data_IF_718435761665
#
_entry.id   IF_718435761665
#
_cell.length_a   1.000
_cell.length_b   1.000
_cell.length_c   1.000
_cell.angle_alpha   90.00
_cell.angle_beta   90.00
_cell.angle_gamma   90.00
#
_symmetry.space_group_name_H-M   'P 1'
#
loop_
_entity.id
_entity.type
_entity.pdbx_description
1 polymer ?
#
# COMPACT_ATOMS: atom_id res chain seq x y z
N UNK A 1 -1.93 15.74 -21.53
CA UNK A 1 -1.63 14.89 -20.54
C UNK A 1 -1.80 15.09 -19.47
N UNK A 2 -2.67 14.42 -18.41
CA UNK A 2 -3.51 14.48 -17.44
C UNK A 2 -2.05 14.44 -16.41
N UNK A 3 -2.20 15.26 -15.23
CA UNK A 3 -1.37 15.60 -13.92
C UNK A 3 -1.84 15.30 -13.16
N UNK A 4 -1.01 14.40 -12.45
CA UNK A 4 -1.64 13.49 -10.73
C UNK A 4 -0.73 14.66 -10.04
N UNK A 5 -1.17 14.38 -8.65
CA UNK A 5 -0.71 15.21 -7.76
C UNK A 5 -0.15 13.66 -6.61
N UNK A 6 1.07 13.29 -6.30
CA UNK A 6 1.66 12.45 -5.01
C UNK A 6 1.46 12.90 -4.01
N UNK A 7 0.82 12.00 -2.94
CA UNK A 7 0.14 12.07 -1.51
C UNK A 7 0.92 10.77 -1.17
N UNK A 8 2.19 11.09 0.02
CA UNK A 8 2.81 10.01 0.22
C UNK A 8 2.96 10.49 1.45
N UNK A 9 2.56 8.67 1.93
CA UNK A 9 1.70 8.63 3.39
C UNK A 9 3.21 8.00 4.35
N UNK A 10 4.16 8.87 4.86
CA UNK A 10 5.24 8.40 5.36
C UNK A 10 5.62 7.91 7.26
N UNK A 11 6.09 7.24 7.65
CA UNK A 11 6.36 7.28 9.01
C UNK A 11 5.18 6.11 9.67
N UNK A 12 4.77 5.24 9.14
CA UNK A 12 3.37 4.15 9.80
C UNK A 12 3.84 3.94 10.73
N UNK A 13 3.22 4.13 12.04
CA UNK A 13 2.91 2.79 13.14
C UNK A 13 2.54 1.59 12.18
N UNK A 14 2.83 0.64 13.31
CA UNK A 14 2.40 -0.91 12.63
C UNK A 14 0.96 -0.84 12.06
N UNK A 15 1.04 -1.64 10.63
CA UNK A 15 -0.28 -1.38 10.44
C UNK A 15 -1.04 -2.78 10.24
N UNK A 16 -1.87 -2.58 10.64
CA UNK A 16 -2.65 -3.81 9.77
C UNK A 16 -4.46 -3.61 8.86
N UNK A 17 -4.38 -4.32 7.72
CA UNK A 17 -5.55 -3.94 6.92
C UNK A 17 -6.30 -5.34 6.43
N UNK A 18 -7.36 -4.97 7.63
CA UNK A 18 -8.16 -6.39 7.58
C UNK A 18 -9.08 -6.85 6.10
N UNK A 19 -9.21 -7.90 5.83
CA UNK A 19 -9.81 -8.51 4.46
C UNK A 19 -11.14 -9.16 4.89
N UNK A 20 -11.71 -8.58 5.74
CA UNK A 20 -13.46 -8.66 5.95
C UNK A 20 -13.54 -10.16 6.70
N UNK A 21 -12.68 -10.72 6.51
CA UNK A 21 -12.64 -12.02 7.10
C UNK A 21 -11.95 -12.28 8.55
N UNK A 22 -12.62 -12.84 9.78
CA UNK A 22 -12.41 -12.89 10.88
C UNK A 22 -10.38 -13.29 11.38
N UNK A 23 -10.03 -13.57 10.59
CA UNK A 23 -8.91 -13.63 10.08
C UNK A 23 -7.67 -12.69 10.36
N UNK A 24 -7.09 -12.33 11.58
CA UNK A 24 -6.36 -11.35 11.89
C UNK A 24 -4.95 -11.52 11.76
N UNK A 25 -4.83 -12.79 11.19
CA UNK A 25 -3.61 -13.81 11.46
C UNK A 25 -2.88 -13.18 9.46
N UNK A 26 -3.61 -12.49 9.17
CA UNK A 26 -3.42 -11.97 7.70
C UNK A 26 -3.60 -10.65 7.20
N UNK A 27 -3.00 -9.68 7.16
CA UNK A 27 -3.03 -8.35 6.66
C UNK A 27 -2.74 -8.10 5.07
N UNK A 28 -3.92 -7.64 4.70
CA UNK A 28 -4.03 -7.63 3.16
C UNK A 28 -2.81 -6.50 3.18
N UNK A 29 -1.92 -6.76 1.83
CA UNK A 29 -0.54 -6.02 1.22
C UNK A 29 -1.24 -4.62 0.64
N UNK A 30 -2.47 -4.88 0.33
CA UNK A 30 -3.07 -3.74 -1.00
C UNK A 30 -3.75 -2.80 -0.03
N UNK A 31 -3.45 -1.25 -0.01
CA UNK A 31 -4.71 -0.41 0.31
C UNK A 31 -5.34 0.19 -1.09
N UNK A 32 -6.71 -0.61 -0.93
CA UNK A 32 -7.38 -0.01 -2.37
C UNK A 32 -8.24 1.58 -1.91
N UNK A 33 -8.14 2.20 -3.25
CA UNK A 33 -8.83 3.16 -3.37
C UNK A 33 -9.87 3.85 -3.20
N UNK A 34 -11.23 2.59 -3.08
CA UNK A 34 -12.41 2.51 -2.17
C UNK A 34 -12.30 2.69 -0.61
N UNK A 35 -11.10 1.84 0.33
CA UNK A 35 -10.64 2.19 1.50
C UNK A 35 -10.07 3.28 1.89
N UNK A 36 -9.44 3.87 0.95
CA UNK A 36 -9.33 4.98 1.08
C UNK A 36 -10.47 6.28 0.63
N UNK A 37 -11.41 6.27 0.34
CA UNK A 37 -11.86 6.79 -0.11
C UNK A 37 -13.03 7.36 1.02
N UNK A 38 -13.04 5.79 1.08
CA UNK A 38 -14.26 5.37 2.75
C UNK A 38 -13.39 6.35 4.37
N UNK A 39 -12.11 5.86 3.99
CA UNK A 39 -11.56 6.76 5.25
C UNK A 39 -11.59 8.05 4.91
N UNK A 40 -11.28 8.62 3.88
CA UNK A 40 -11.52 10.38 3.59
C UNK A 40 -12.99 11.13 4.02
N UNK A 41 -14.16 10.33 3.79
CA UNK A 41 -15.66 10.42 3.99
C UNK A 41 -16.08 10.48 5.02
N UNK A 42 -15.20 9.08 5.88
CA UNK A 42 -15.41 9.10 7.60
C UNK A 42 -14.55 10.80 8.32
N UNK A 43 -13.24 11.09 7.95
CA UNK A 43 -12.56 12.35 8.15
C UNK A 43 -13.56 13.14 7.96
N UNK A 44 -13.88 13.46 6.72
CA UNK A 44 -14.94 14.76 6.06
C UNK A 44 -16.35 14.76 7.86
N UNK A 45 -16.71 13.73 7.54
CA UNK A 45 -18.38 13.33 8.30
C UNK A 45 -17.35 13.88 9.98
N UNK A 46 -16.60 13.63 10.44
CA UNK A 46 -16.11 13.90 11.72
C UNK A 46 -15.80 15.48 12.17
N UNK A 47 -15.50 15.72 10.89
CA UNK A 47 -15.07 17.31 10.70
C UNK A 47 -16.54 18.25 10.67
N UNK A 48 -17.41 17.27 10.59
CA UNK A 48 -19.04 18.12 10.43
C UNK A 48 -19.42 18.66 9.28
N UNK A 49 -18.28 18.63 7.78
CA UNK A 49 -18.79 18.74 6.59
C UNK A 49 -19.73 17.03 5.87
N UNK A 50 -20.81 16.94 6.23
CA UNK A 50 -22.01 16.28 6.28
C UNK A 50 -22.41 15.98 4.36
N UNK A 51 -22.59 17.60 4.12
CA UNK A 51 -23.12 18.03 2.90
C UNK A 51 -22.49 17.78 2.13
N UNK A 52 -22.87 17.40 0.51
CA UNK A 52 -22.07 17.22 -0.55
C UNK A 52 -21.64 16.59 -0.58
N UNK A 53 -21.39 14.83 0.26
CA UNK A 53 -20.50 14.11 0.12
C UNK A 53 -20.60 13.52 -0.94
N UNK A 54 -21.27 12.83 -1.11
CA UNK A 54 -21.36 12.36 -2.99
C UNK A 54 -20.73 12.86 -3.98
N UNK A 55 -21.12 14.14 -4.32
CA UNK A 55 -20.20 15.10 -5.36
C UNK A 55 -18.67 15.54 -4.63
N UNK A 56 -18.58 15.36 -3.24
CA UNK A 56 -17.13 15.38 -3.48
C UNK A 56 -16.60 14.21 -3.57
N UNK A 57 -16.97 13.14 -3.40
CA UNK A 57 -15.98 12.08 -3.63
C UNK A 57 -16.38 11.52 -5.44
N UNK A 58 -17.07 12.18 -5.96
CA UNK A 58 -17.20 11.98 -7.09
C UNK A 58 -16.24 13.27 -8.26
N UNK A 59 -15.90 14.53 -6.93
CA UNK A 59 -15.00 15.40 -8.28
C UNK A 59 -13.63 15.30 -7.64
N UNK A 60 -13.08 14.08 -7.79
CA UNK A 60 -11.48 13.92 -8.06
C UNK A 60 -11.37 12.35 -8.24
N UNK A 61 -10.46 12.04 -8.66
CA UNK A 61 -9.71 10.65 -9.13
C UNK A 61 -8.68 10.12 -7.90
N UNK A 62 -8.90 9.31 -7.00
CA UNK A 62 -7.88 8.80 -6.35
C UNK A 62 -7.49 7.06 -6.69
N UNK A 63 -6.01 6.92 -6.92
CA UNK A 63 -5.58 5.94 -6.82
C UNK A 63 -5.43 4.86 -5.17
N UNK A 64 -5.18 3.92 -5.74
CA UNK A 64 -5.14 2.94 -4.57
C UNK A 64 -3.41 2.81 -4.23
N UNK A 65 -3.13 2.96 -3.13
CA UNK A 65 -2.12 3.39 -2.47
C UNK A 65 -1.15 2.31 -2.52
N UNK A 66 0.55 2.66 -3.72
CA UNK A 66 1.58 1.76 -3.99
C UNK A 66 2.68 2.06 -2.79
N UNK A 67 2.92 1.13 -2.91
CA UNK A 67 5.10 1.01 -2.19
C UNK A 67 6.07 2.04 -2.68
N UNK A 68 6.33 2.84 -1.96
CA UNK A 68 7.66 3.72 -2.24
C UNK A 68 8.68 3.19 -0.88
N UNK A 69 10.10 3.76 -1.56
CA UNK A 69 11.45 3.33 -0.79
C UNK A 69 12.14 4.94 -1.50
N UNK A 70 12.47 5.51 -0.28
CA UNK A 70 13.43 6.94 -0.86
C UNK A 70 12.21 7.40 -1.80
N UNK A 71 13.21 7.82 -2.96
CA UNK A 71 12.60 8.52 -4.13
C UNK A 71 12.32 7.47 -5.22
N UNK A 72 11.94 5.92 -4.77
CA UNK A 72 11.73 5.15 -5.67
C UNK A 72 10.14 4.68 -5.19
N UNK A 73 9.50 4.84 -6.45
CA UNK A 73 8.38 4.56 -6.82
C UNK A 73 7.70 3.53 -7.63
N UNK A 74 7.02 2.54 -6.57
CA UNK A 74 6.65 0.79 -7.15
C UNK A 74 4.97 1.46 -7.90
N UNK A 75 4.81 1.08 -9.00
CA UNK A 75 3.33 0.41 -9.44
C UNK A 75 2.70 -0.94 -9.90
N UNK A 76 1.85 -1.19 -9.64
CA UNK A 76 0.92 -2.69 -9.47
C UNK A 76 1.70 -3.44 -10.71
N UNK A 77 1.87 -4.83 -10.82
CA UNK A 77 2.07 -5.08 -11.79
C UNK A 77 1.11 -5.27 -12.89
N UNK A 78 1.40 -4.84 -13.99
CA UNK A 78 0.38 -5.19 -15.68
C UNK A 78 -0.06 -6.10 -15.73
N UNK A 79 -1.38 -6.37 -15.91
CA UNK A 79 -2.52 -7.70 -16.17
C UNK A 79 -1.64 -7.75 -17.60
N UNK A 80 -1.22 -9.21 -18.09
CA UNK A 80 -1.13 -9.44 -19.49
C UNK A 80 0.01 -9.84 -19.36
N UNK A 81 0.75 -10.50 -20.66
CA UNK A 81 1.94 -11.43 -20.76
C UNK A 81 2.79 -9.65 -20.73
N UNK A 82 3.75 -9.79 -19.89
CA UNK A 82 5.02 -9.30 -19.43
C UNK A 82 6.24 -9.61 -20.32
N UNK A 83 7.01 -9.00 -20.77
CA UNK A 83 8.49 -10.07 -20.89
C UNK A 83 9.57 -9.27 -20.06
N UNK A 84 9.56 -10.68 -19.51
CA UNK A 84 10.74 -10.18 -18.63
C UNK A 84 12.02 -11.86 -18.78
N UNK A 85 13.21 -10.90 -18.78
CA UNK A 85 14.33 -12.48 -18.90
C UNK A 85 15.52 -12.15 -17.76
N UNK A 86 16.36 -12.51 -17.94
CA UNK A 86 17.28 -12.85 -17.04
C UNK A 86 18.70 -13.04 -17.35
N UNK A 87 19.61 -12.46 -17.66
CA UNK A 87 20.82 -12.91 -18.57
C UNK A 87 21.90 -13.96 -17.60
N UNK A 88 21.52 -15.11 -19.02
CA UNK A 88 22.32 -16.02 -18.78
C UNK A 88 21.89 -17.31 -17.81
N UNK A 89 20.25 -16.97 -18.02
CA UNK A 89 19.29 -18.23 -17.53
C UNK A 89 18.17 -18.48 -18.16
N UNK A 90 17.76 -20.04 -17.84
CA UNK A 90 16.49 -20.37 -18.71
C UNK A 90 15.23 -19.68 -17.96
N UNK A 91 14.25 -20.09 -18.70
CA UNK A 91 13.05 -19.15 -17.93
C UNK A 91 12.64 -20.16 -16.71
N UNK A 92 12.42 -21.61 -16.87
CA UNK A 92 12.18 -22.72 -15.90
C UNK A 92 12.88 -22.30 -14.83
N UNK A 93 14.12 -21.63 -14.54
CA UNK A 93 14.76 -20.95 -13.51
C UNK A 93 14.35 -19.82 -12.40
N UNK A 94 13.95 -18.86 -13.26
CA UNK A 94 13.39 -17.60 -12.57
C UNK A 94 11.85 -17.44 -12.78
N UNK A 95 10.82 -18.06 -13.28
CA UNK A 95 9.51 -18.39 -13.25
C UNK A 95 9.11 -18.34 -11.98
N UNK A 96 9.22 -18.59 -11.21
CA UNK A 96 8.80 -18.87 -10.16
C UNK A 96 9.07 -17.42 -9.22
N UNK A 97 9.66 -17.10 -9.71
CA UNK A 97 10.33 -15.30 -8.69
C UNK A 97 9.54 -14.58 -9.40
N UNK A 98 9.13 -14.93 -10.79
CA UNK A 98 8.19 -13.78 -11.63
C UNK A 98 7.06 -13.34 -11.21
N UNK A 99 6.12 -14.93 -10.95
CA UNK A 99 4.74 -14.80 -10.28
C UNK A 99 4.97 -14.34 -8.89
N UNK A 100 5.79 -14.14 -7.86
CA UNK A 100 5.93 -13.55 -6.90
C UNK A 100 5.74 -12.06 -7.13
N UNK A 101 6.29 -11.33 -8.54
CA UNK A 101 6.26 -9.78 -8.13
C UNK A 101 5.24 -9.28 -8.60
N UNK A 102 4.29 -8.27 -7.37
CA UNK A 102 3.06 -7.79 -7.01
C UNK A 102 3.34 -6.09 -7.77
N UNK A 103 4.68 -5.56 -7.84
CA UNK A 103 5.27 -4.23 -7.85
C UNK A 103 6.39 -4.02 -8.53
N UNK A 104 6.52 -3.12 -9.61
CA UNK A 104 7.35 -2.90 -10.08
C UNK A 104 7.80 -1.30 -10.17
N UNK A 105 9.46 -1.30 -10.09
CA UNK A 105 9.82 -0.14 -10.11
C UNK A 105 9.23 0.80 -11.28
N UNK A 106 8.73 2.08 -11.08
CA UNK A 106 8.07 3.13 -12.18
C UNK A 106 9.32 3.18 -13.25
N UNK A 107 10.30 3.20 -13.29
CA UNK A 107 10.94 2.67 -14.53
C UNK A 107 10.87 1.97 -15.36
N UNK A 108 11.34 0.46 -14.61
CA UNK A 108 10.62 -0.63 -15.02
C UNK A 108 9.20 -1.04 -15.55
N UNK A 109 8.17 -0.53 -15.14
CA UNK A 109 6.77 0.03 -15.28
C UNK A 109 6.60 0.63 -16.73
N UNK A 110 7.19 1.12 -17.22
CA UNK A 110 7.43 2.77 -17.94
C UNK A 110 8.20 1.88 -19.65
N UNK A 111 8.92 1.19 -19.05
CA UNK A 111 9.47 0.28 -20.31
C UNK A 111 8.54 -0.89 -20.79
N UNK A 112 7.55 -2.08 -19.73
CA UNK A 112 6.95 -2.70 -20.09
C UNK A 112 5.32 -2.25 -20.51
N UNK A 113 4.93 -0.82 -20.11
CA UNK A 113 3.71 -0.59 -20.88
C UNK A 113 4.17 0.39 -22.23
N UNK A 114 5.36 0.31 -22.11
CA UNK A 114 5.70 0.50 -24.11
C UNK A 114 5.75 -0.85 -24.51
N UNK A 115 5.48 -2.00 -24.16
CA UNK A 115 5.70 -2.94 -24.85
C UNK A 115 6.86 -3.60 -24.89
N UNK A 116 8.59 -2.84 -24.38
CA UNK A 116 9.91 -3.42 -24.14
C UNK A 116 10.07 -4.64 -23.26
N UNK A 117 10.90 -5.60 -23.77
CA UNK A 117 11.41 -6.37 -23.22
C UNK A 117 12.00 -6.13 -22.03
N UNK A 118 11.69 -6.33 -20.78
CA UNK A 118 12.73 -6.22 -19.59
C UNK A 118 14.08 -7.25 -19.71
N UNK A 119 15.59 -6.82 -19.81
CA UNK A 119 16.56 -7.50 -19.64
C UNK A 119 17.31 -7.48 -18.12
N UNK A 120 17.21 -8.37 -17.36
CA UNK A 120 17.63 -8.45 -15.94
C UNK A 120 18.94 -8.96 -15.53
N UNK A 121 19.94 -8.02 -14.75
CA UNK A 121 21.33 -8.67 -15.26
C UNK A 121 21.33 -9.58 -14.30
N UNK A 122 20.45 -9.97 -13.18
CA UNK A 122 20.55 -10.46 -11.64
C UNK A 122 19.07 -10.94 -11.65
N UNK A 123 18.66 -12.76 -10.90
CA UNK A 123 17.90 -12.39 -10.35
C UNK A 123 17.24 -12.02 -9.13
N UNK A 124 18.50 -11.46 -8.64
CA UNK A 124 17.98 -10.78 -6.99
C UNK A 124 17.62 -8.98 -7.28
N UNK A 125 17.32 -8.92 -8.48
CA UNK A 125 16.78 -7.56 -8.89
C UNK A 125 15.00 -7.98 -8.61
N UNK A 126 14.76 -9.20 -8.10
CA UNK A 126 13.72 -9.80 -7.64
C UNK A 126 13.41 -9.92 -6.71
N UNK A 127 13.04 -8.90 -5.67
CA UNK A 127 13.12 -8.77 -3.56
C UNK A 127 11.59 -9.50 -3.72
N UNK A 128 11.46 -10.52 -2.79
CA UNK A 128 10.23 -10.49 -1.64
C UNK A 128 9.38 -10.59 -3.27
N UNK A 129 8.08 -9.12 -3.63
CA UNK A 129 6.68 -9.05 -4.20
C UNK A 129 7.56 -7.53 -5.02
N UNK A 130 8.79 -7.19 -4.73
CA UNK A 130 8.94 -6.39 -5.53
C UNK A 130 10.10 -6.67 -6.32
N UNK A 131 10.18 -5.90 -7.91
CA UNK A 131 11.02 -5.58 -8.95
C UNK A 131 11.93 -4.63 -8.90
N UNK A 132 12.94 -4.62 -9.08
CA UNK A 132 14.26 -3.45 -8.88
C UNK A 132 14.66 -3.52 -10.23
N UNK A 133 15.29 -1.90 -10.13
CA UNK A 133 15.81 -1.97 -11.55
C UNK A 133 17.59 -2.22 -10.93
N UNK A 134 18.13 -1.84 -9.38
CA UNK A 134 19.22 -2.81 -9.46
C UNK A 134 18.94 -4.06 -7.75
N UNK A 135 20.10 -4.35 -7.62
CA UNK A 135 20.28 -5.02 -5.99
C UNK A 135 20.72 -4.54 -5.51
N UNK A 136 19.51 -3.78 -4.76
CA UNK A 136 19.77 -2.93 -3.68
C UNK A 136 19.61 -3.32 -2.00
N UNK A 137 18.71 -4.33 -1.73
CA UNK A 137 18.76 -5.34 -0.52
C UNK A 137 17.42 -4.47 -0.12
N UNK A 138 17.05 -3.27 -0.46
CA UNK A 138 15.81 -2.85 0.43
C UNK A 138 14.43 -3.61 0.62
N UNK A 139 13.90 -3.00 1.58
CA UNK A 139 12.82 -3.70 1.97
C UNK A 139 11.83 -2.65 2.44
N UNK A 140 10.41 -2.68 2.19
CA UNK A 140 9.80 -1.82 1.91
C UNK A 140 8.74 -1.98 3.34
N UNK A 141 8.45 -2.99 3.50
CA UNK A 141 7.53 -3.52 5.15
C UNK A 141 8.03 -4.98 5.58
N UNK A 142 7.98 -5.02 6.40
CA UNK A 142 8.48 -6.44 6.82
C UNK A 142 6.36 -6.90 7.68
N UNK A 143 6.21 -7.79 7.36
CA UNK A 143 5.02 -8.77 8.49
C UNK A 143 5.68 -9.56 9.58
N UNK A 144 4.97 -9.10 10.91
CA UNK A 144 5.08 -9.76 12.14
C UNK A 144 3.81 -10.81 12.83
N UNK A 145 3.47 -11.58 12.54
CA UNK A 145 2.85 -12.09 13.35
C UNK A 145 2.71 -12.11 14.92
N UNK A 146 2.33 -11.80 15.55
CA UNK A 146 2.11 -11.78 17.22
C UNK A 146 0.54 -12.88 17.65
N UNK A 147 0.78 -13.37 18.84
CA UNK A 147 0.17 -14.01 19.49
C UNK A 147 -0.57 -12.63 20.47
N UNK A 148 -1.99 -12.81 20.46
CA UNK A 148 -2.59 -12.08 21.33
C UNK A 148 -3.69 -13.25 22.47
N UNK A 149 -4.30 -12.85 22.89
CA UNK A 149 -5.38 -13.35 24.29
C UNK A 149 -6.90 -12.29 24.26
N UNK A 150 -7.94 -12.76 23.46
CA UNK A 150 -9.16 -12.57 23.95
C UNK A 150 -9.41 -12.94 25.48
N UNK A 151 -9.93 -12.11 26.09
CA UNK A 151 -10.39 -12.55 27.21
C UNK A 151 -11.37 -12.00 27.69
N UNK A 152 -12.69 -13.18 27.57
CA UNK A 152 -14.40 -13.17 28.26
C UNK A 152 -14.38 -12.22 29.39
N UNK A 153 -15.28 -11.28 29.53
CA UNK A 153 -15.86 -10.56 30.73
C UNK A 153 -17.21 -11.43 31.90
N UNK A 154 -17.41 -12.18 30.57
CA UNK A 154 -18.33 -13.03 30.98
C UNK A 154 -17.95 -14.37 31.77
N UNK A 155 -17.42 -15.11 31.20
CA UNK A 155 -17.14 -16.68 31.47
C UNK A 155 -15.44 -16.73 31.98
N UNK A 156 -14.46 -15.48 32.28
CA UNK A 156 -13.09 -15.81 32.30
C UNK A 156 -12.38 -16.67 31.38
N UNK A 157 -13.25 -17.08 30.02
CA UNK A 157 -12.39 -18.01 28.93
C UNK A 157 -11.32 -17.06 28.05
N UNK A 158 -10.19 -17.70 27.88
CA UNK A 158 -9.18 -16.82 27.05
C UNK A 158 -8.94 -17.96 25.83
N UNK A 159 -9.29 -16.88 25.02
CA UNK A 159 -9.26 -17.26 23.45
C UNK A 159 -7.63 -16.68 22.82
N UNK A 160 -6.51 -17.48 22.77
CA UNK A 160 -5.72 -17.03 21.90
C UNK A 160 -5.96 -16.75 19.92
N UNK A 161 -5.19 -15.45 19.82
CA UNK A 161 -5.60 -15.34 18.72
C UNK A 161 -4.36 -14.37 17.91
N UNK A 162 -4.31 -14.86 16.56
CA UNK A 162 -2.97 -14.22 15.87
C UNK A 162 -2.95 -13.17 14.94
N UNK A 163 -2.13 -12.36 15.10
CA UNK A 163 -2.29 -10.92 14.58
C UNK A 163 -1.09 -10.41 13.79
N UNK A 164 -1.33 -9.94 12.75
CA UNK A 164 -0.48 -9.92 11.96
C UNK A 164 -0.38 -8.22 11.34
N UNK A 165 1.26 -8.01 12.26
CA UNK A 165 1.54 -6.41 11.66
C UNK A 165 2.36 -6.18 10.45
N UNK A 166 2.20 -5.37 10.29
CA UNK A 166 3.18 -4.92 8.90
C UNK A 166 3.87 -3.33 9.24
N UNK A 167 5.18 -3.76 9.48
CA UNK A 167 6.26 -2.38 10.13
C UNK A 167 7.24 -2.34 8.88
N UNK A 168 6.67 -0.78 8.45
CA UNK A 168 7.15 -0.23 7.53
C UNK A 168 8.85 0.62 7.86
N UNK A 169 9.54 0.08 6.72
CA UNK A 169 11.07 0.91 7.00
C UNK A 169 11.18 2.35 6.73
N UNK A 170 11.49 3.15 7.36
CA UNK A 170 12.02 4.69 7.60
C UNK A 170 11.90 5.28 6.31
N UNK A 171 12.31 4.70 6.01
CA UNK A 171 12.65 5.91 4.33
C UNK A 171 11.91 4.57 3.48
N UNK A 172 10.89 4.37 3.45
CA UNK A 172 9.58 3.53 3.08
C UNK A 172 8.24 3.83 3.96
N UNK A 173 7.15 3.88 2.63
CA UNK A 173 5.88 4.03 3.04
C UNK A 173 5.05 3.46 1.94
N UNK A 174 3.89 4.59 2.01
CA UNK A 174 2.70 4.09 0.71
C UNK A 174 2.46 5.41 -0.03
N UNK A 175 2.19 5.63 -1.12
CA UNK A 175 1.85 6.88 -2.10
C UNK A 175 0.87 6.41 -2.59
N UNK A 176 -0.18 7.80 -3.16
CA UNK A 176 -1.13 7.83 -3.73
C UNK A 176 -1.42 8.59 -4.75
N UNK A 177 -2.20 8.53 -6.11
CA UNK A 177 -2.36 9.34 -6.41
C UNK A 177 -3.75 10.30 -6.91
N UNK A 178 -3.85 11.61 -7.29
CA UNK A 178 -5.26 12.18 -7.21
C UNK A 178 -4.60 13.35 -8.76
N UNK A 179 -5.98 13.21 -9.39
CA UNK A 179 -6.06 14.42 -10.13
C UNK A 179 -6.63 15.88 -9.78
N UNK A 180 -6.96 15.62 -8.33
CA UNK A 180 -7.50 16.90 -7.53
C UNK A 180 -6.55 18.28 -7.65
N UNK A 181 -7.15 19.40 -7.67
CA UNK A 181 -6.13 20.89 -8.11
C UNK A 181 -6.93 21.69 -7.36
N UNK A 182 -5.93 22.55 -6.66
CA UNK A 182 -6.62 24.33 -6.18
C UNK A 182 -7.23 23.43 -4.45
N UNK A 183 -7.83 23.99 -4.34
CA UNK A 183 -8.97 24.08 -2.84
C UNK A 183 -9.50 22.73 -2.97
N UNK A 184 -9.91 21.97 -3.62
CA UNK A 184 -10.15 20.57 -3.49
C UNK A 184 -8.84 19.64 -3.25
N UNK A 185 -7.76 20.16 -3.69
CA UNK A 185 -6.18 19.29 -2.99
C UNK A 185 -6.22 19.63 -2.15
N UNK A 186 -6.13 21.03 -1.51
CA UNK A 186 -5.89 21.40 -0.04
C UNK A 186 -6.56 20.86 0.79
N UNK A 187 -8.43 20.20 0.49
CA UNK A 187 -8.72 19.50 1.27
C UNK A 187 -8.22 18.15 1.85
N UNK A 188 -8.39 17.64 0.25
CA UNK A 188 -7.88 16.34 0.47
C UNK A 188 -6.28 16.26 1.46
N UNK A 189 -5.67 17.36 1.19
CA UNK A 189 -4.23 17.16 1.98
C UNK A 189 -4.58 17.14 3.60
N UNK A 190 -5.68 17.99 3.89
CA UNK A 190 -6.18 17.97 5.01
C UNK A 190 -6.73 16.87 5.61
N UNK A 191 -7.54 16.41 4.72
CA UNK A 191 -7.99 15.21 5.73
C UNK A 191 -7.39 13.91 5.70
N UNK A 192 -6.22 13.80 4.52
CA UNK A 192 -5.06 12.99 5.22
C UNK A 192 -4.30 12.77 6.20
N UNK A 193 -3.67 14.32 6.62
CA UNK A 193 -3.37 15.15 7.76
C UNK A 193 -4.11 14.06 8.99
N UNK A 194 -5.68 14.37 9.34
CA UNK A 194 -6.44 13.98 10.06
C UNK A 194 -6.63 12.37 10.23
N UNK A 195 -6.33 12.29 9.03
CA UNK A 195 -6.22 10.36 8.96
C UNK A 195 -4.89 10.18 9.56
N UNK A 196 -4.31 10.39 8.85
CA UNK A 196 -2.69 9.89 9.83
C UNK A 196 -2.42 9.98 11.06
N UNK A 197 -2.85 11.35 11.93
CA UNK A 197 -3.52 11.05 13.31
C UNK A 197 -4.69 10.39 13.83
N UNK A 198 -5.40 9.92 12.81
CA UNK A 198 -6.41 8.65 13.26
C UNK A 198 -6.08 7.36 13.41
N UNK A 199 -5.23 7.12 12.09
CA UNK A 199 -4.84 5.91 11.45
C UNK A 199 -6.02 5.05 10.42
N UNK A 200 -5.20 4.33 9.79
CA UNK A 200 -5.72 4.01 8.74
C UNK A 200 -6.00 2.58 9.51
N UNK A 201 -6.99 1.34 8.73
CA UNK A 201 -6.53 -0.01 9.45
C UNK A 201 -7.47 -1.13 10.29
N UNK A 202 -7.54 -1.63 10.89
CA UNK A 202 -8.55 -2.21 11.87
C UNK A 202 -8.06 -1.50 13.55
N UNK A 203 -6.61 -1.68 13.73
CA UNK A 203 -6.73 -1.03 14.98
C UNK A 203 -6.30 0.01 15.33
N UNK A 204 -6.83 0.91 14.80
CA UNK A 204 -6.71 2.60 14.99
C UNK A 204 -6.67 3.08 16.51
N UNK A 205 -7.56 2.28 17.34
CA UNK A 205 -7.86 2.40 19.12
C UNK A 205 -6.59 2.60 19.70
N UNK A 206 -5.77 1.66 19.35
CA UNK A 206 -4.46 1.17 19.44
C UNK A 206 -3.50 1.92 19.56
N UNK A 207 -3.40 2.81 18.27
CA UNK A 207 -2.34 3.72 17.65
C UNK A 207 -1.58 3.14 16.56
N UNK A 208 -2.42 2.15 15.96
CA UNK A 208 -2.34 0.98 14.86
C UNK A 208 -2.67 1.73 13.55
N UNK A 209 -1.58 1.98 12.50
CA UNK A 209 -2.37 2.68 10.99
C UNK A 209 -1.87 4.52 11.23
N UNK A 210 -1.22 4.85 11.77
CA UNK A 210 -0.41 6.49 12.25
C UNK A 210 0.11 6.67 11.04
N UNK A 211 0.08 7.29 10.39
CA UNK A 211 1.62 8.20 9.69
C UNK A 211 1.16 9.41 9.06
N UNK A 212 2.58 10.32 8.69
CA UNK A 212 2.49 11.58 8.21
C UNK A 212 2.76 11.81 6.84
#
# INVERSE_FOLDING_TARGET
MATFTVIKMTHFSPLHIGTGKENYDFSASDLHSDTLLSALAAMRVQMGQTENLESFLSSFLLSSAFPFYENRYFLPKMQGKIKIVVKGKAESEYRKSLKKIHYIESELWQKLSRGETLELETIQQIQGDLLLKKEDGISVCKSQVSERVSVSRASEDAEPFFFDWKFFDRKAGLYCLTDAKGELLDEIIQLFILLGETGLGTDKNIGGGKFY
#
